data_IF_639843732807
#
_entry.id   IF_639843732807
#
_cell.length_a   1.000
_cell.length_b   1.000
_cell.length_c   1.000
_cell.angle_alpha   90.00
_cell.angle_beta   90.00
_cell.angle_gamma   90.00
#
_symmetry.space_group_name_H-M   'P 1'
#
loop_
_entity.id
_entity.type
_entity.pdbx_description
1 polymer ?
#
# COMPACT_ATOMS: atom_id res chain seq x y z
N UNK A 1 -16.85 4.18 -33.45
CA UNK A 1 -16.77 3.49 -32.31
C UNK A 1 -16.10 4.83 -31.44
N UNK A 2 -17.10 4.60 -30.22
CA UNK A 2 -16.42 5.40 -29.21
C UNK A 2 -15.49 5.11 -28.38
N UNK A 3 -14.33 4.96 -28.14
CA UNK A 3 -13.04 5.22 -27.88
C UNK A 3 -13.21 4.58 -26.63
N UNK A 4 -13.01 2.99 -26.33
CA UNK A 4 -13.16 2.68 -25.04
C UNK A 4 -11.72 3.68 -24.21
N UNK A 5 -12.26 4.55 -23.09
CA UNK A 5 -11.57 5.73 -22.22
C UNK A 5 -10.18 4.45 -21.36
N UNK A 6 -10.57 3.22 -21.15
CA UNK A 6 -9.51 2.35 -20.47
C UNK A 6 -8.53 2.49 -21.36
N UNK A 7 -8.99 2.10 -23.14
CA UNK A 7 -7.50 1.66 -23.95
C UNK A 7 -7.06 3.04 -23.78
N UNK A 8 -7.06 4.12 -24.53
CA UNK A 8 -7.08 5.29 -24.84
C UNK A 8 -5.88 5.73 -23.20
N UNK A 9 -6.74 5.40 -22.27
CA UNK A 9 -5.25 5.62 -21.21
C UNK A 9 -4.34 4.50 -20.70
N UNK A 10 -4.57 3.39 -21.55
CA UNK A 10 -3.48 2.46 -21.54
C UNK A 10 -3.93 2.04 -19.79
N UNK A 11 -5.15 1.64 -19.70
CA UNK A 11 -5.94 1.05 -18.09
C UNK A 11 -5.92 0.08 -18.55
N UNK A 12 -5.41 -1.31 -18.07
CA UNK A 12 -5.14 -2.51 -17.69
C UNK A 12 -6.07 -3.57 -16.62
N UNK A 13 -6.42 -2.51 -15.83
CA UNK A 13 -7.04 -3.15 -14.64
C UNK A 13 -7.28 -2.10 -13.81
N UNK A 14 -8.64 -2.06 -13.17
CA UNK A 14 -8.67 -1.15 -11.88
C UNK A 14 -8.55 -1.89 -10.42
N UNK A 15 -8.19 -1.07 -9.38
CA UNK A 15 -8.07 -1.35 -8.34
C UNK A 15 -8.90 -0.73 -7.11
N UNK A 16 -9.46 -1.66 -5.89
CA UNK A 16 -10.55 -0.56 -4.89
C UNK A 16 -9.81 0.60 -4.62
N UNK A 17 -8.62 1.03 -4.58
CA UNK A 17 -8.05 2.50 -4.35
C UNK A 17 -8.42 3.26 -5.66
N UNK A 18 -8.42 2.70 -6.73
CA UNK A 18 -8.77 3.73 -8.04
C UNK A 18 -9.80 3.77 -8.09
N UNK A 19 -11.36 2.72 -8.28
CA UNK A 19 -12.55 2.97 -7.94
C UNK A 19 -13.12 4.11 -7.00
N UNK A 20 -12.78 4.14 -5.31
CA UNK A 20 -13.15 4.74 -4.29
C UNK A 20 -12.90 6.76 -5.25
N UNK A 21 -11.29 6.51 -5.74
CA UNK A 21 -10.86 7.73 -6.24
C UNK A 21 -11.59 8.33 -7.34
N UNK A 22 -11.99 7.47 -8.26
CA UNK A 22 -12.90 8.15 -9.48
C UNK A 22 -14.89 8.68 -8.64
N UNK A 23 -15.22 7.57 -7.90
CA UNK A 23 -16.39 7.83 -7.14
C UNK A 23 -16.13 9.18 -6.41
N UNK A 24 -14.79 9.58 -5.55
CA UNK A 24 -14.81 10.88 -4.79
C UNK A 24 -14.27 11.60 -5.86
N UNK A 25 -13.90 11.90 -6.92
CA UNK A 25 -13.09 12.69 -7.93
C UNK A 25 -12.99 12.08 -9.54
N UNK A 26 -13.74 12.21 -10.19
CA UNK A 26 -13.28 11.59 -11.53
C UNK A 26 -12.43 11.83 -11.79
N UNK A 27 -12.46 13.73 -12.09
CA UNK A 27 -11.08 14.40 -12.69
C UNK A 27 -9.87 13.80 -11.87
N UNK A 28 -9.54 14.04 -11.12
CA UNK A 28 -8.64 13.50 -10.42
C UNK A 28 -7.99 12.03 -10.79
N UNK A 29 -9.26 11.17 -10.92
CA UNK A 29 -8.83 10.03 -11.28
C UNK A 29 -8.59 9.65 -13.04
N UNK A 30 -8.60 10.78 -14.15
CA UNK A 30 -8.36 11.17 -15.16
C UNK A 30 -6.98 11.50 -14.99
N UNK A 31 -7.06 12.42 -14.57
CA UNK A 31 -5.18 13.29 -14.10
C UNK A 31 -4.05 12.18 -13.69
N UNK A 32 -4.55 10.98 -12.93
CA UNK A 32 -3.60 9.91 -12.50
C UNK A 32 -3.43 9.08 -13.42
N UNK A 33 -4.58 8.40 -14.61
CA UNK A 33 -4.57 7.67 -15.55
C UNK A 33 -4.19 8.36 -16.34
N UNK A 34 -3.76 9.36 -16.99
CA UNK A 34 -2.89 10.19 -18.12
C UNK A 34 -1.99 10.46 -17.58
N UNK A 35 -1.04 9.80 -16.37
CA UNK A 35 0.30 9.95 -15.99
C UNK A 35 0.34 11.21 -14.94
N UNK A 36 -0.19 12.04 -14.52
CA UNK A 36 -0.11 13.19 -13.93
C UNK A 36 -0.68 12.80 -12.75
N UNK A 37 0.39 11.60 -11.88
CA UNK A 37 0.55 11.33 -10.62
C UNK A 37 0.67 12.35 -9.88
N UNK A 38 0.40 12.87 -8.79
CA UNK A 38 0.76 13.65 -7.46
C UNK A 38 2.30 12.58 -6.42
N UNK A 39 2.85 13.37 -6.16
CA UNK A 39 4.41 12.67 -5.28
C UNK A 39 3.30 12.03 -3.95
N UNK A 40 4.11 10.69 -3.78
CA UNK A 40 3.97 9.60 -2.71
C UNK A 40 4.29 10.47 -1.73
N UNK A 41 3.64 9.88 -0.79
CA UNK A 41 3.82 10.57 0.72
C UNK A 41 4.93 9.53 1.47
N UNK A 42 5.76 10.09 2.33
CA UNK A 42 6.66 8.87 3.12
C UNK A 42 5.60 8.32 4.11
N UNK A 43 4.43 9.25 4.96
CA UNK A 43 3.54 7.95 5.44
C UNK A 43 3.38 6.60 4.20
N UNK A 44 2.85 7.14 3.26
CA UNK A 44 2.25 6.06 2.31
C UNK A 44 3.49 4.73 2.10
N UNK A 45 4.72 5.18 2.29
CA UNK A 45 6.49 4.71 2.27
C UNK A 45 6.13 3.74 3.46
N UNK A 46 6.15 3.93 4.48
CA UNK A 46 6.15 3.87 5.59
C UNK A 46 5.26 2.33 5.77
N UNK A 47 3.86 3.13 5.73
CA UNK A 47 2.56 1.73 5.46
C UNK A 47 2.88 0.35 4.59
N UNK A 48 3.68 0.61 2.94
CA UNK A 48 4.28 -0.48 2.51
C UNK A 48 5.33 -1.21 3.17
N UNK A 49 6.46 -0.29 3.94
CA UNK A 49 7.07 -1.09 4.61
C UNK A 49 6.65 -1.84 5.86
N UNK A 50 5.90 -1.60 6.22
CA UNK A 50 4.99 -2.12 7.25
C UNK A 50 4.47 -3.40 6.77
N UNK A 51 4.01 -3.60 5.72
CA UNK A 51 2.96 -4.52 5.23
C UNK A 51 3.76 -5.59 4.45
N UNK A 52 5.11 -5.23 4.00
CA UNK A 52 5.82 -6.16 3.57
C UNK A 52 6.68 -6.70 5.33
N UNK A 53 7.30 -6.37 5.93
CA UNK A 53 7.62 -6.84 7.15
C UNK A 53 7.17 -7.65 7.59
N UNK A 54 5.58 -7.22 7.67
CA UNK A 54 4.56 -8.21 8.50
C UNK A 54 4.36 -9.47 7.69
N UNK A 55 4.32 -9.40 6.88
CA UNK A 55 4.44 -10.39 5.49
C UNK A 55 5.13 -11.10 5.52
N UNK A 56 7.03 -10.59 5.38
CA UNK A 56 7.72 -11.48 5.63
C UNK A 56 8.16 -12.06 6.90
N UNK A 57 7.33 -11.92 7.71
CA UNK A 57 7.67 -12.29 8.84
C UNK A 57 7.04 -13.61 9.15
N UNK A 58 6.11 -14.28 8.53
CA UNK A 58 5.50 -15.57 8.15
C UNK A 58 6.63 -16.71 8.08
N UNK A 59 7.55 -16.64 7.12
CA UNK A 59 8.41 -17.19 6.52
C UNK A 59 9.62 -17.03 7.69
N UNK A 60 10.01 -16.22 8.62
CA UNK A 60 10.86 -16.94 9.63
C UNK A 60 10.11 -17.28 11.09
N UNK A 61 10.92 -18.26 11.53
CA UNK A 61 10.84 -18.85 12.65
C UNK A 61 11.85 -18.41 14.13
N UNK A 62 12.95 -18.01 13.69
CA UNK A 62 13.70 -17.43 14.45
C UNK A 62 13.80 -16.13 15.67
N UNK A 63 14.58 -16.05 16.29
CA UNK A 63 14.31 -14.39 17.53
C UNK A 63 14.53 -13.42 17.08
N UNK A 64 15.44 -13.42 15.72
CA UNK A 64 15.95 -12.23 15.18
C UNK A 64 15.06 -11.52 13.87
N UNK A 65 13.70 -12.26 13.83
CA UNK A 65 12.93 -11.92 12.82
C UNK A 65 12.53 -10.54 12.76
N UNK A 66 12.14 -9.97 14.09
CA UNK A 66 11.85 -8.60 14.16
C UNK A 66 13.24 -7.74 13.43
N UNK A 67 14.39 -8.18 13.70
CA UNK A 67 15.48 -7.03 13.48
C UNK A 67 15.51 -7.24 12.43
N UNK A 68 15.62 -8.56 11.46
CA UNK A 68 15.75 -8.89 9.99
C UNK A 68 14.66 -8.16 9.74
N UNK A 69 13.34 -7.83 9.53
CA UNK A 69 12.37 -7.35 8.70
C UNK A 69 12.34 -6.32 9.39
N UNK A 70 12.70 -6.01 10.22
CA UNK A 70 12.66 -4.31 10.21
C UNK A 70 14.23 -3.42 9.70
N UNK A 71 15.43 -3.84 9.41
CA UNK A 71 16.29 -4.04 8.88
C UNK A 71 15.66 -3.91 6.78
N UNK A 72 14.92 -4.79 6.69
CA UNK A 72 15.08 -4.80 5.33
C UNK A 72 14.19 -4.05 5.00
N UNK A 73 12.50 -3.43 6.03
CA UNK A 73 11.67 -2.63 5.77
C UNK A 73 12.34 -0.99 5.44
N UNK A 74 13.18 -1.14 6.67
CA UNK A 74 14.18 0.64 6.77
C UNK A 74 15.07 0.78 5.33
N UNK A 75 15.23 -0.86 4.73
CA UNK A 75 16.45 -0.37 2.92
C UNK A 75 15.45 -0.33 1.84
N UNK A 76 13.85 -0.84 1.99
CA UNK A 76 12.77 -0.67 1.37
C UNK A 76 12.38 1.26 1.22
N UNK A 77 12.08 1.54 2.30
CA UNK A 77 11.66 2.60 2.94
C UNK A 77 13.11 4.12 2.09
N UNK A 78 14.17 3.53 2.40
CA UNK A 78 15.48 4.08 1.85
C UNK A 78 15.64 4.29 0.17
N UNK A 79 15.21 3.21 -0.35
CA UNK A 79 15.13 3.02 -1.83
C UNK A 79 14.31 3.49 -2.70
N UNK A 80 12.85 4.06 -1.69
CA UNK A 80 11.59 4.16 -2.01
C UNK A 80 11.89 6.16 -2.26
N UNK A 81 12.88 6.77 -0.85
CA UNK A 81 12.76 7.54 -1.07
C UNK A 81 13.80 7.94 -1.74
N UNK A 82 14.77 7.82 -2.19
CA UNK A 82 15.80 7.67 -3.41
C UNK A 82 14.81 7.75 -4.62
N UNK A 83 14.01 6.98 -5.35
CA UNK A 83 13.21 6.84 -6.31
C UNK A 83 12.42 8.15 -6.24
N UNK A 84 11.62 8.11 -5.55
CA UNK A 84 10.64 9.71 -5.80
C UNK A 84 10.96 10.78 -5.15
N UNK A 85 12.60 11.04 -4.60
CA UNK A 85 12.97 12.23 -4.51
C UNK A 85 13.46 12.31 -6.35
N UNK A 86 14.58 11.79 -7.07
CA UNK A 86 14.33 11.84 -8.30
C UNK A 86 13.22 12.35 -8.84
N UNK A 87 11.93 11.99 -9.16
CA UNK A 87 10.78 12.31 -9.85
C UNK A 87 10.36 13.62 -9.15
N UNK A 88 10.66 14.03 -8.18
CA UNK A 88 10.17 15.41 -7.86
C UNK A 88 11.36 16.25 -7.82
N UNK A 89 12.54 15.97 -7.90
CA UNK A 89 13.59 16.96 -7.77
C UNK A 89 13.57 17.10 -9.38
N UNK A 90 12.76 16.39 -10.79
CA UNK A 90 13.22 16.49 -11.61
C UNK A 90 11.37 18.11 -11.59
N UNK A 91 10.77 17.81 -10.88
CA UNK A 91 9.28 18.51 -11.10
C UNK A 91 9.76 19.98 -10.33
N UNK A 92 10.87 20.01 -9.37
CA UNK A 92 10.79 21.04 -8.73
C UNK A 92 10.27 21.19 -7.65
N UNK A 93 9.47 20.07 -6.96
CA UNK A 93 9.43 20.29 -6.10
C UNK A 93 10.56 18.96 -5.40
N UNK A 94 9.97 19.22 -3.69
CA UNK A 94 10.97 19.07 -2.44
C UNK A 94 10.35 18.21 -1.51
N UNK A 95 10.60 17.03 -0.80
CA UNK A 95 10.28 16.46 0.21
C UNK A 95 10.56 17.22 1.84
N UNK A 96 9.70 17.25 2.57
CA UNK A 96 10.09 17.99 3.87
C UNK A 96 11.09 16.61 4.54
N UNK A 97 12.38 16.95 4.97
CA UNK A 97 13.55 16.03 5.20
C UNK A 97 13.13 15.68 6.77
N UNK A 98 12.34 16.22 7.53
CA UNK A 98 12.30 15.99 8.66
C UNK A 98 10.62 14.96 9.02
N UNK A 99 10.18 15.28 8.23
CA UNK A 99 8.92 14.46 7.84
C UNK A 99 9.64 12.78 7.28
N UNK A 100 10.43 12.67 6.45
CA UNK A 100 11.03 11.81 5.70
C UNK A 100 11.52 11.29 6.96
N UNK A 101 12.42 11.79 7.83
CA UNK A 101 12.61 10.82 8.71
C UNK A 101 11.97 10.27 9.66
N UNK A 102 10.65 10.92 10.41
CA UNK A 102 10.00 10.71 11.12
C UNK A 102 9.11 9.42 10.86
N UNK A 103 9.12 9.49 9.27
CA UNK A 103 8.61 8.47 9.36
C UNK A 103 9.11 6.85 9.25
N UNK A 104 10.34 7.23 8.72
CA UNK A 104 11.54 6.17 8.64
C UNK A 104 11.88 5.68 9.65
N UNK A 105 11.84 6.66 10.94
CA UNK A 105 12.47 6.17 12.09
C UNK A 105 11.23 5.68 12.97
N UNK A 106 10.15 5.94 12.66
CA UNK A 106 8.65 5.05 13.30
C UNK A 106 8.52 3.89 12.54
N UNK A 107 9.30 3.29 11.24
CA UNK A 107 9.29 1.40 11.25
C UNK A 107 9.52 0.93 11.81
N UNK A 108 10.52 0.92 12.96
CA UNK A 108 10.58 -0.25 13.78
C UNK A 108 9.62 0.01 14.57
N UNK A 109 9.33 1.02 15.14
CA UNK A 109 7.93 1.11 16.26
C UNK A 109 6.57 0.41 15.83
N UNK A 110 6.11 0.28 14.69
CA UNK A 110 5.21 0.00 13.72
C UNK A 110 5.40 -1.60 13.65
N UNK A 111 6.79 -1.85 13.38
CA UNK A 111 7.17 -3.59 12.85
C UNK A 111 7.00 -3.93 14.38
N UNK A 112 7.62 -3.69 15.32
CA UNK A 112 7.82 -4.41 16.78
C UNK A 112 6.53 -4.58 17.18
N UNK A 113 5.24 -3.75 16.76
CA UNK A 113 4.31 -3.98 17.25
C UNK A 113 3.02 -4.97 16.62
N UNK A 114 3.23 -4.68 15.17
CA UNK A 114 2.71 -5.10 13.86
C UNK A 114 2.87 -6.98 14.19
N UNK A 115 4.29 -6.88 14.13
CA UNK A 115 4.22 -8.35 13.97
C UNK A 115 4.37 -9.56 15.01
N UNK A 116 4.32 -9.28 16.53
CA UNK A 116 3.99 -9.92 17.19
C UNK A 116 2.77 -10.08 17.28
N UNK A 117 1.82 -9.07 17.31
CA UNK A 117 0.02 -9.46 16.97
C UNK A 117 -0.66 -10.66 16.06
N UNK A 118 -0.13 -10.11 14.74
CA UNK A 118 -0.76 -10.45 13.69
C UNK A 118 0.46 -12.24 13.92
N UNK A 119 1.37 -12.36 14.35
CA UNK A 119 1.87 -13.63 14.87
C UNK A 119 1.21 -14.34 15.93
N UNK A 120 0.41 -13.83 16.73
CA UNK A 120 -0.18 -14.26 17.89
C UNK A 120 -1.83 -15.24 17.60
N UNK A 121 -2.20 -14.35 16.06
CA UNK A 121 -3.49 -14.59 15.24
C UNK A 121 -3.20 -16.21 14.62
N UNK A 122 -2.04 -16.46 14.46
CA UNK A 122 -1.40 -17.52 14.11
C UNK A 122 -0.64 -17.50 12.58
N UNK A 123 -0.62 -19.04 11.20
CA UNK A 123 0.13 -18.58 10.52
C UNK A 123 -1.41 -18.35 9.42
N UNK A 124 -1.72 -16.86 8.24
CA UNK A 124 -2.43 -17.07 7.45
C UNK A 124 -2.21 -18.16 6.36
N UNK A 125 -3.71 -18.45 5.81
CA UNK A 125 -3.59 -19.60 4.78
C UNK A 125 -3.17 -18.97 3.64
N UNK A 126 -3.34 -17.23 3.09
CA UNK A 126 -2.60 -16.68 2.02
C UNK A 126 -2.33 -15.77 2.79
N UNK A 127 -0.91 -14.60 1.79
CA UNK A 127 -0.19 -13.22 1.95
C UNK A 127 -0.38 -12.49 0.59
N UNK A 128 -0.82 -11.65 0.85
CA UNK A 128 -1.19 -11.07 -0.70
C UNK A 128 -1.58 -11.73 -1.65
N UNK A 129 -2.78 -12.01 -1.00
CA UNK A 129 -3.59 -13.33 -2.32
C UNK A 129 -4.20 -12.28 -2.96
N UNK A 130 -4.08 -12.29 -4.14
CA UNK A 130 -4.58 -11.49 -5.59
C UNK A 130 -5.77 -12.02 -5.66
N UNK A 131 -6.76 -10.88 -5.62
CA UNK A 131 -8.53 -11.16 -6.35
C UNK A 131 -8.69 -10.62 -7.61
N UNK A 132 -9.10 -11.38 -8.49
CA UNK A 132 -9.13 -10.80 -9.78
C UNK A 132 -10.71 -10.93 -10.42
N UNK A 133 -11.71 -9.60 -10.33
CA UNK A 133 -12.91 -10.02 -10.47
C UNK A 133 -13.17 -9.22 -12.06
N UNK A 134 -13.99 -10.01 -12.80
CA UNK A 134 -14.39 -9.71 -14.29
C UNK A 134 -16.10 -9.52 -14.19
N UNK A 135 -16.44 -8.79 -14.83
CA UNK A 135 -17.90 -8.02 -14.70
C UNK A 135 -18.04 -7.75 -16.39
N UNK A 136 -19.23 -7.93 -16.97
CA UNK A 136 -19.87 -7.91 -18.24
C UNK A 136 -19.43 -6.53 -18.84
N UNK A 137 -20.05 -5.64 -17.82
CA UNK A 137 -19.93 -3.92 -18.45
C UNK A 137 -19.08 -3.28 -18.36
N UNK A 138 -17.63 -3.58 -17.35
CA UNK A 138 -16.56 -3.18 -17.07
C UNK A 138 -15.28 -3.99 -18.27
N UNK A 139 -14.90 -3.19 -19.17
CA UNK A 139 -14.11 -3.54 -20.29
C UNK A 139 -12.63 -4.33 -19.69
N UNK A 140 -12.34 -4.36 -18.46
CA UNK A 140 -10.83 -4.72 -17.45
C UNK A 140 -11.39 -4.76 -16.51
N UNK A 141 -10.63 -6.06 -15.92
CA UNK A 141 -10.41 -6.38 -14.81
C UNK A 141 -10.26 -5.66 -13.11
N UNK A 142 -11.18 -5.79 -12.45
CA UNK A 142 -10.66 -5.08 -10.70
C UNK A 142 -10.01 -6.23 -10.04
N UNK A 143 -8.61 -6.03 -9.99
CA UNK A 143 -7.77 -6.60 -9.20
C UNK A 143 -7.31 -5.81 -7.98
N UNK A 144 -7.34 -6.65 -7.22
CA UNK A 144 -7.30 -6.37 -5.72
C UNK A 144 -5.84 -7.49 -4.88
N UNK A 145 -5.40 -7.31 -3.60
CA UNK A 145 -4.98 -7.76 -2.68
C UNK A 145 -5.23 -8.01 -1.23
N UNK A 146 -5.52 -9.33 -0.78
CA UNK A 146 -6.07 -9.53 0.41
C UNK A 146 -4.49 -9.57 1.61
N UNK A 147 -3.99 -8.53 2.24
CA UNK A 147 -2.82 -8.96 2.90
C UNK A 147 -2.72 -10.08 3.34
N UNK A 148 -3.58 -9.98 4.48
CA UNK A 148 -4.02 -11.99 5.37
C UNK A 148 -4.76 -12.19 5.35
N UNK A 149 -4.93 -13.72 4.96
CA UNK A 149 -6.01 -14.39 4.69
C UNK A 149 -6.06 -15.43 5.85
N UNK A 150 -6.91 -16.05 6.39
CA UNK A 150 -6.84 -17.00 7.56
C UNK A 150 -8.48 -17.57 7.81
N UNK A 151 -8.97 -18.73 7.68
CA UNK A 151 -10.00 -19.50 7.88
C UNK A 151 -11.21 -18.79 8.21
N UNK A 152 -11.93 -18.25 7.41
CA UNK A 152 -13.46 -17.49 7.35
C UNK A 152 -12.79 -15.65 7.93
N UNK A 153 -12.00 -15.34 7.79
CA UNK A 153 -11.43 -14.31 7.63
C UNK A 153 -10.33 -13.64 7.30
N UNK A 154 -10.33 -12.58 6.80
CA UNK A 154 -9.34 -11.37 5.71
C UNK A 154 -9.03 -10.41 7.16
N UNK A 155 -7.82 -9.84 7.09
CA UNK A 155 -7.69 -8.54 7.70
C UNK A 155 -6.45 -7.77 6.80
N UNK A 156 -6.88 -6.54 6.85
CA UNK A 156 -6.09 -5.58 6.06
C UNK A 156 -4.87 -4.84 7.27
N UNK A 157 -4.11 -4.82 6.82
CA UNK A 157 -2.81 -4.01 7.51
C UNK A 157 -2.69 -2.60 7.71
N UNK A 158 -3.37 -2.05 8.53
CA UNK A 158 -2.97 -0.20 8.10
C UNK A 158 -1.99 0.16 9.06
N UNK A 159 -1.33 1.13 8.97
CA UNK A 159 -0.54 1.82 9.36
C UNK A 159 -0.73 3.30 9.94
N UNK A 160 -1.36 3.84 11.06
CA UNK A 160 -2.29 5.50 11.24
C UNK A 160 -1.42 6.02 12.10
N UNK A 161 -1.21 7.42 11.71
CA UNK A 161 -0.85 7.93 13.21
C UNK A 161 -1.58 8.50 13.93
N UNK A 162 -2.83 8.31 13.94
CA UNK A 162 -4.28 8.90 14.48
C UNK A 162 -5.44 7.49 14.91
N UNK A 163 -5.09 7.42 16.02
CA UNK A 163 -6.46 6.48 16.55
C UNK A 163 -7.69 7.10 15.33
N UNK A 164 -8.13 6.03 14.73
CA UNK A 164 -9.14 6.50 14.07
C UNK A 164 -10.95 6.21 14.82
N UNK A 165 -11.65 7.43 15.17
CA UNK A 165 -12.85 7.10 16.14
C UNK A 165 -13.70 6.57 15.61
N UNK A 166 -13.78 5.95 14.00
CA UNK A 166 -14.72 5.29 13.13
C UNK A 166 -14.21 4.97 12.57
N UNK A 167 -14.59 3.90 11.88
CA UNK A 167 -13.93 2.66 11.01
C UNK A 167 -14.73 3.01 9.37
N UNK A 168 -13.70 3.90 8.65
CA UNK A 168 -14.41 4.42 7.53
C UNK A 168 -15.13 3.30 6.47
N UNK A 169 -16.31 3.40 5.84
CA UNK A 169 -16.84 2.69 4.92
C UNK A 169 -16.30 2.12 3.70
N UNK A 170 -15.05 2.97 3.54
CA UNK A 170 -13.98 2.13 2.60
C UNK A 170 -12.74 0.96 3.02
N UNK A 171 -13.37 0.55 4.63
CA UNK A 171 -12.47 -0.27 4.95
C UNK A 171 -13.43 -2.20 4.93
N UNK A 172 -14.85 -1.90 4.67
CA UNK A 172 -15.75 -2.46 4.96
C UNK A 172 -15.94 -3.18 4.02
#
# INVERSE_FOLDING_TARGET
>A
MKNNPFEVHGVQHLSPSSINQFISCPAQWVLKVSGHRGPSSPAMWRGTCVDDAVSAAFDYEDKDMIEKTTKNAISIFDNLYERNKKTNDSLGLKYDIEKVEAERNNIQRYVEVAIPFYKAIGKPTAIQKKIELQFEEIPVPIIGYIDLQYEGIIRDIKTTGRLLKVIPSSIC
#
